data_IF_500805621875
#
_entry.id   IF_500805621875
#
_cell.length_a   1.000
_cell.length_b   1.000
_cell.length_c   1.000
_cell.angle_alpha   90.00
_cell.angle_beta   90.00
_cell.angle_gamma   90.00
#
_symmetry.space_group_name_H-M   'P 1'
#
loop_
_entity.id
_entity.type
_entity.pdbx_description
1 polymer ?
#
# COMPACT_ATOMS: atom_id res chain seq x y z
N UNK A 1 15.60 6.14 -1.82
CA UNK A 1 16.43 5.77 -0.56
C UNK A 1 17.63 5.85 -1.95
N UNK A 2 17.77 4.70 -2.51
CA UNK A 2 19.05 3.81 -3.22
C UNK A 2 19.34 4.73 -4.13
N UNK A 3 18.31 5.38 -4.69
CA UNK A 3 18.82 5.95 -6.13
C UNK A 3 19.29 7.50 -6.27
N UNK A 4 18.30 8.11 -4.74
CA UNK A 4 19.16 8.94 -4.33
C UNK A 4 20.25 9.41 -3.57
N UNK A 5 21.15 8.41 -2.89
CA UNK A 5 22.55 8.21 -2.45
C UNK A 5 22.69 7.74 -3.64
N UNK A 6 22.98 7.39 -4.66
CA UNK A 6 23.15 6.55 -6.06
C UNK A 6 23.95 7.81 -6.63
N UNK A 7 22.71 8.92 -7.14
CA UNK A 7 22.85 10.37 -7.50
C UNK A 7 23.74 11.40 -6.40
N UNK A 8 23.73 11.36 -5.76
CA UNK A 8 24.80 12.23 -4.70
C UNK A 8 26.21 11.62 -4.96
N UNK A 9 26.27 10.13 -4.40
CA UNK A 9 27.69 9.44 -5.08
C UNK A 9 28.15 9.65 -5.96
N UNK A 10 27.50 9.40 -7.56
CA UNK A 10 27.68 10.05 -8.63
C UNK A 10 28.46 11.70 -8.80
N UNK A 11 27.73 12.36 -8.07
CA UNK A 11 28.03 13.73 -7.98
C UNK A 11 29.42 14.27 -7.11
N UNK A 12 29.78 13.33 -6.05
CA UNK A 12 30.48 13.61 -4.93
C UNK A 12 30.12 14.47 -4.04
N UNK A 13 28.71 14.35 -3.84
CA UNK A 13 27.76 15.11 -3.00
C UNK A 13 27.64 14.09 -1.19
N UNK A 14 27.77 15.17 -0.20
CA UNK A 14 27.41 14.26 0.57
C UNK A 14 26.46 13.63 0.65
N UNK A 15 26.22 12.39 1.17
CA UNK A 15 24.65 11.39 1.06
C UNK A 15 23.77 11.95 2.47
N UNK A 16 22.77 12.72 2.06
CA UNK A 16 21.59 13.04 2.71
C UNK A 16 20.59 12.23 3.26
N UNK A 17 20.76 10.89 3.08
CA UNK A 17 20.49 9.83 3.89
C UNK A 17 21.30 8.61 4.09
N UNK A 18 21.47 8.21 5.19
CA UNK A 18 22.21 7.38 6.13
C UNK A 18 21.34 5.99 5.92
N UNK A 19 21.28 5.06 5.38
CA UNK A 19 20.57 4.01 5.26
C UNK A 19 20.61 3.10 6.57
N UNK A 20 19.64 2.78 7.59
CA UNK A 20 19.29 2.01 8.54
C UNK A 20 18.99 0.16 8.61
N UNK A 21 20.30 -0.48 8.58
CA UNK A 21 19.71 -1.70 8.72
C UNK A 21 19.14 -2.75 9.91
N UNK A 22 19.27 -1.69 11.30
CA UNK A 22 18.97 -1.95 12.48
C UNK A 22 17.51 -2.69 12.41
N UNK A 23 17.05 -3.58 12.23
CA UNK A 23 15.85 -4.80 12.80
C UNK A 23 15.46 -4.59 13.79
N UNK A 24 16.09 -4.51 14.55
CA UNK A 24 15.75 -4.38 16.29
C UNK A 24 14.46 -3.07 16.54
N UNK A 25 14.33 -1.69 15.97
CA UNK A 25 13.15 -0.98 15.31
C UNK A 25 11.91 -1.81 15.50
N UNK A 26 11.91 -2.70 14.52
CA UNK A 26 10.26 -3.26 14.42
C UNK A 26 10.31 -4.30 15.58
N UNK A 27 11.03 -4.43 16.53
CA UNK A 27 10.50 -5.34 17.80
C UNK A 27 9.50 -5.80 17.77
N UNK A 28 8.49 -6.78 18.70
CA UNK A 28 7.21 -7.03 18.66
C UNK A 28 7.27 -6.31 20.11
N UNK A 29 5.73 -6.07 20.78
CA UNK A 29 5.56 -6.14 22.17
C UNK A 29 5.85 -7.05 22.84
N UNK A 30 5.82 -7.04 24.09
CA UNK A 30 5.87 -7.48 25.11
C UNK A 30 4.92 -7.38 26.11
N UNK A 31 3.64 -8.30 26.82
CA UNK A 31 3.44 -9.03 25.28
C UNK A 31 2.75 -8.98 24.71
N UNK A 32 3.17 -9.54 23.03
CA UNK A 32 2.66 -9.12 21.66
C UNK A 32 0.81 -9.19 22.00
N UNK A 33 0.20 -8.55 21.30
CA UNK A 33 -0.86 -8.13 21.12
C UNK A 33 -1.48 -8.72 20.11
N UNK A 34 -2.60 -9.63 19.67
CA UNK A 34 -3.60 -9.82 18.03
C UNK A 34 -4.41 -8.79 18.14
N UNK A 35 -4.57 -8.20 16.89
CA UNK A 35 -5.14 -7.79 16.60
C UNK A 35 -6.17 -8.38 15.31
N UNK A 36 -7.96 -8.19 15.30
CA UNK A 36 -8.56 -8.69 14.50
C UNK A 36 -8.54 -8.57 13.31
N UNK A 37 -8.46 -7.54 13.16
CA UNK A 37 -8.37 -6.51 11.97
C UNK A 37 -7.14 -7.35 10.86
N UNK A 38 -5.66 -7.53 11.42
CA UNK A 38 -4.86 -7.67 10.79
C UNK A 38 -5.00 -9.48 10.49
N UNK A 39 -5.38 -10.43 10.61
CA UNK A 39 -6.33 -11.69 10.78
C UNK A 39 -6.82 -11.86 9.40
N UNK A 40 -7.24 -10.48 9.25
CA UNK A 40 -8.75 -10.19 8.18
C UNK A 40 -7.72 -10.06 6.81
N UNK A 41 -6.32 -9.84 6.69
CA UNK A 41 -5.75 -9.29 5.76
C UNK A 41 -4.35 -10.01 5.32
N UNK A 42 -3.71 -11.02 6.01
CA UNK A 42 -3.20 -12.00 6.16
C UNK A 42 -3.38 -13.18 7.03
N UNK A 43 -2.98 -14.10 5.81
CA UNK A 43 -3.10 -15.69 6.19
C UNK A 43 -1.51 -16.39 6.31
N UNK A 44 -1.56 -17.80 7.45
CA UNK A 44 -0.43 -18.54 7.19
C UNK A 44 -0.88 -19.56 6.01
N UNK A 45 0.98 -19.62 5.28
CA UNK A 45 0.98 -20.01 3.84
C UNK A 45 0.34 -21.36 3.48
N UNK A 46 0.08 -22.28 4.87
CA UNK A 46 0.06 -23.50 4.63
C UNK A 46 -1.70 -23.93 4.68
N UNK A 47 -2.40 -22.45 5.02
CA UNK A 47 -3.87 -22.17 4.77
C UNK A 47 -4.09 -22.39 3.41
N UNK A 48 -3.56 -21.94 2.44
CA UNK A 48 -3.86 -21.86 0.96
C UNK A 48 -3.92 -22.90 0.63
N UNK A 49 -5.12 -22.94 -0.55
CA UNK A 49 -5.48 -24.32 -1.21
C UNK A 49 -4.65 -24.59 -2.25
N UNK A 50 -4.17 -25.72 -2.51
CA UNK A 50 -3.23 -25.94 -4.06
C UNK A 50 -3.72 -25.19 -4.89
N UNK A 51 -2.61 -24.89 -5.50
CA UNK A 51 -2.85 -23.89 -6.41
C UNK A 51 -3.50 -24.91 -7.85
N UNK A 52 -5.09 -24.64 -8.50
CA UNK A 52 -4.67 -25.32 -9.60
C UNK A 52 -4.49 -24.32 -10.51
N UNK A 53 -4.11 -25.48 -11.63
CA UNK A 53 -2.85 -25.07 -12.69
C UNK A 53 -3.53 -24.01 -13.57
N UNK A 54 -3.93 -23.10 -13.34
CA UNK A 54 -4.89 -22.14 -14.16
C UNK A 54 -3.62 -21.50 -15.59
N UNK A 55 -3.50 -22.22 -16.29
CA UNK A 55 -2.75 -21.50 -17.15
C UNK A 55 -4.09 -20.54 -18.04
N UNK A 56 -3.35 -19.45 -17.77
CA UNK A 56 -4.25 -18.07 -18.66
C UNK A 56 -4.58 -18.05 -19.95
N UNK A 57 -5.76 -18.54 -20.40
CA UNK A 57 -5.81 -18.75 -21.83
C UNK A 57 -5.06 -17.61 -22.87
N UNK A 58 -4.75 -16.46 -22.04
CA UNK A 58 -4.55 -15.12 -22.60
C UNK A 58 -3.60 -14.94 -21.89
N UNK A 59 -2.31 -14.38 -22.58
CA UNK A 59 -0.82 -13.84 -22.43
C UNK A 59 -0.92 -13.14 -21.38
N UNK A 60 -0.64 -12.17 -20.46
CA UNK A 60 -1.19 -11.11 -19.40
C UNK A 60 -0.16 -10.02 -20.46
N UNK A 61 -0.83 -9.06 -20.27
CA UNK A 61 -0.25 -7.38 -21.12
C UNK A 61 -0.02 -6.62 -20.23
N UNK A 62 0.74 -6.17 -20.39
CA UNK A 62 1.45 -4.74 -19.18
C UNK A 62 0.73 -3.47 -20.23
N UNK A 63 0.63 -2.47 -19.70
CA UNK A 63 0.27 -1.49 -20.17
C UNK A 63 0.39 0.17 -19.34
N UNK A 64 0.91 1.03 -20.15
CA UNK A 64 0.84 2.10 -19.50
C UNK A 64 0.17 3.03 -19.69
N UNK A 65 -0.73 3.84 -18.94
CA UNK A 65 -2.10 4.52 -19.29
C UNK A 65 -1.55 6.11 -18.40
N UNK A 66 -1.68 7.27 -19.09
CA UNK A 66 -1.40 8.50 -19.11
C UNK A 66 -2.88 9.21 -19.03
N UNK A 67 -3.35 9.63 -17.47
CA UNK A 67 -4.50 10.02 -17.08
C UNK A 67 -4.43 11.58 -17.08
N UNK A 68 -4.79 12.63 -17.65
CA UNK A 68 -4.71 14.09 -17.51
C UNK A 68 -5.31 14.56 -16.17
N UNK A 69 -4.59 15.47 -15.72
CA UNK A 69 -4.82 16.42 -14.46
C UNK A 69 -6.60 16.50 -14.35
N UNK A 70 -6.99 17.33 -15.93
CA UNK A 70 -8.15 17.07 -15.76
C UNK A 70 -9.03 16.43 -15.35
N UNK A 71 -9.02 15.38 -16.27
CA UNK A 71 -9.85 14.02 -15.78
C UNK A 71 -9.53 13.66 -13.95
N UNK A 72 -8.50 13.74 -13.37
CA UNK A 72 -8.11 13.53 -11.85
C UNK A 72 -9.18 14.49 -10.94
N UNK A 73 -8.93 15.81 -11.53
CA UNK A 73 -9.37 17.21 -10.49
C UNK A 73 -10.71 17.02 -10.61
N UNK A 74 -11.29 17.53 -11.84
CA UNK A 74 -12.32 17.72 -12.03
C UNK A 74 -13.56 17.09 -12.54
N UNK A 75 -13.43 15.77 -13.14
CA UNK A 75 -14.05 14.51 -12.74
C UNK A 75 -13.95 13.54 -12.08
N UNK A 76 -12.89 13.51 -11.82
CA UNK A 76 -12.70 11.85 -10.68
C UNK A 76 -12.81 11.84 -9.13
N UNK A 77 -12.57 13.23 -9.11
CA UNK A 77 -12.36 13.84 -7.67
C UNK A 77 -13.41 14.24 -7.05
N UNK A 78 -14.17 15.68 -8.01
CA UNK A 78 -15.58 16.23 -7.79
C UNK A 78 -16.25 14.71 -7.61
N UNK A 79 -16.90 14.18 -8.67
CA UNK A 79 -17.91 13.02 -8.33
C UNK A 79 -17.64 12.32 -7.31
N UNK A 80 -16.70 11.82 -7.01
CA UNK A 80 -16.14 10.95 -5.81
C UNK A 80 -16.29 12.14 -4.77
N UNK A 81 -16.51 12.74 -4.33
CA UNK A 81 -16.57 14.34 -2.95
C UNK A 81 -18.23 14.54 -3.01
N UNK A 82 -18.97 14.29 -3.96
CA UNK A 82 -20.45 14.48 -4.26
C UNK A 82 -21.36 15.12 -2.58
N UNK A 83 -21.64 14.21 -1.99
CA UNK A 83 -22.01 14.04 -0.72
C UNK A 83 -21.27 14.91 0.64
N UNK A 84 -20.17 15.52 0.45
CA UNK A 84 -19.58 16.47 1.59
C UNK A 84 -18.32 15.89 1.91
N UNK A 85 -17.94 16.66 2.81
CA UNK A 85 -16.34 17.14 3.66
C UNK A 85 -16.23 16.18 4.64
N UNK A 86 -14.98 15.57 4.26
CA UNK A 86 -13.57 16.00 3.39
C UNK A 86 -13.79 15.29 2.58
N UNK A 87 -13.10 16.36 1.20
CA UNK A 87 -12.76 15.77 -0.42
C UNK A 87 -11.83 15.09 -0.31
N UNK A 88 -12.65 14.04 -0.64
CA UNK A 88 -11.72 12.71 -0.95
C UNK A 88 -10.66 13.01 -1.73
N UNK A 89 -9.03 12.51 -1.67
CA UNK A 89 -7.85 12.53 -2.05
C UNK A 89 -8.18 11.64 -3.68
N UNK A 90 -7.13 12.57 -4.13
CA UNK A 90 -6.97 12.06 -6.10
C UNK A 90 -6.85 10.95 -6.55
N UNK A 91 -6.07 10.15 -5.09
CA UNK A 91 -5.90 8.60 -4.82
C UNK A 91 -6.96 7.90 -4.67
N UNK A 92 -7.96 7.78 -3.70
CA UNK A 92 -8.91 7.51 -3.14
C UNK A 92 -9.57 7.50 -4.70
N UNK A 93 -9.81 8.66 -5.36
CA UNK A 93 -10.89 8.83 -6.51
C UNK A 93 -10.72 7.89 -7.44
N UNK A 94 -9.36 8.05 -7.36
CA UNK A 94 -8.06 7.16 -8.94
C UNK A 94 -8.82 5.28 -8.29
N UNK A 95 -8.92 4.87 -6.88
CA UNK A 95 -8.85 4.00 -6.78
C UNK A 95 -10.04 3.15 -7.11
N UNK A 96 -11.25 4.21 -6.49
CA UNK A 96 -12.43 3.84 -6.37
C UNK A 96 -13.21 4.14 -8.15
N UNK A 97 -12.65 4.66 -8.80
CA UNK A 97 -12.56 4.59 -10.53
C UNK A 97 -12.26 3.34 -11.00
N UNK A 98 -11.04 2.98 -10.81
CA UNK A 98 -10.13 1.62 -11.07
C UNK A 98 -11.34 0.27 -11.04
N UNK A 99 -12.06 0.41 -9.54
CA UNK A 99 -12.67 -0.55 -9.22
C UNK A 99 -13.57 -0.82 -9.60
N UNK A 100 -14.63 0.32 -10.44
CA UNK A 100 -15.25 0.18 -11.28
C UNK A 100 -14.95 -0.27 -11.86
N UNK A 101 -14.08 0.29 -12.81
CA UNK A 101 -13.72 -0.42 -14.28
C UNK A 101 -13.62 -1.83 -14.42
N UNK A 102 -12.90 -1.99 -13.53
CA UNK A 102 -12.79 -3.54 -13.59
C UNK A 102 -13.50 -4.61 -13.25
N UNK A 103 -14.43 -3.98 -12.36
CA UNK A 103 -16.00 -4.42 -12.23
C UNK A 103 -16.94 -4.64 -13.34
N UNK A 104 -16.35 -3.42 -14.16
CA UNK A 104 -17.56 -3.19 -15.60
C UNK A 104 -16.48 -4.32 -16.66
N UNK A 105 -15.33 -4.84 -16.48
CA UNK A 105 -14.99 -5.43 -17.59
C UNK A 105 -15.28 -6.77 -17.56
N UNK A 106 -15.47 -7.52 -16.85
CA UNK A 106 -15.33 -9.03 -16.49
C UNK A 106 -16.97 -9.15 -16.02
N UNK A 107 -17.62 -9.82 -16.60
CA UNK A 107 -18.61 -10.42 -16.64
C UNK A 107 -19.17 -11.71 -16.01
N UNK A 108 -17.70 -12.45 -15.95
CA UNK A 108 -17.54 -13.52 -15.12
C UNK A 108 -16.97 -13.84 -14.08
N UNK A 109 -16.72 -12.39 -13.28
CA UNK A 109 -16.40 -12.67 -11.77
C UNK A 109 -17.47 -12.38 -11.17
N UNK A 110 -17.80 -12.97 -9.76
CA UNK A 110 -19.10 -12.25 -9.05
C UNK A 110 -18.86 -11.45 -7.62
N UNK A 111 -17.38 -11.19 -7.79
CA UNK A 111 -16.70 -10.70 -6.98
C UNK A 111 -15.51 -9.68 -7.18
N UNK A 112 -15.35 -8.77 -6.92
CA UNK A 112 -13.93 -8.15 -7.07
C UNK A 112 -13.52 -7.15 -5.62
N UNK A 113 -11.98 -7.91 -5.68
CA UNK A 113 -11.34 -7.50 -4.49
C UNK A 113 -10.30 -6.18 -4.57
N UNK A 114 -10.33 -5.15 -4.30
CA UNK A 114 -9.58 -4.17 -4.24
C UNK A 114 -8.44 -4.04 -3.01
N UNK A 115 -7.55 -3.55 -3.11
CA UNK A 115 -6.37 -3.29 -1.97
C UNK A 115 -5.50 -2.42 -2.65
N UNK A 116 -5.03 -2.00 -1.55
CA UNK A 116 -3.32 -0.70 -1.35
C UNK A 116 -2.97 -0.51 -0.78
N UNK A 117 -1.11 -0.63 -1.35
CA UNK A 117 -0.23 -0.74 -0.70
C UNK A 117 -0.14 0.78 0.31
N UNK A 118 -0.07 0.02 1.49
CA UNK A 118 -0.02 1.22 2.61
C UNK A 118 1.39 1.66 3.15
N UNK A 119 2.50 2.96 3.70
CA UNK A 119 3.74 2.87 3.76
C UNK A 119 4.11 3.04 5.14
N UNK A 120 4.05 2.16 6.17
CA UNK A 120 4.15 1.80 7.32
C UNK A 120 5.02 3.09 8.20
N UNK A 121 6.25 3.36 7.72
CA UNK A 121 7.39 4.49 8.25
C UNK A 121 6.98 5.46 8.49
N UNK A 122 5.85 6.47 8.20
CA UNK A 122 5.67 7.59 8.37
C UNK A 122 4.45 7.41 9.52
N UNK A 123 3.92 6.22 9.74
CA UNK A 123 3.08 5.76 10.66
C UNK A 123 3.68 5.55 11.96
N UNK A 124 4.64 4.60 11.85
CA UNK A 124 5.64 4.09 12.63
C UNK A 124 6.89 5.24 13.56
N UNK A 125 7.02 6.27 12.25
CA UNK A 125 7.96 7.08 12.80
C UNK A 125 7.28 8.27 13.94
N UNK A 126 6.15 8.37 14.12
CA UNK A 126 5.60 9.37 15.17
C UNK A 126 5.79 9.39 16.76
N UNK A 127 6.05 7.64 16.87
CA UNK A 127 6.38 7.05 18.23
C UNK A 127 7.83 7.23 18.76
N UNK A 128 8.70 7.13 17.61
CA UNK A 128 10.19 7.35 18.09
C UNK A 128 10.39 8.35 18.32
N UNK A 129 9.96 9.32 17.75
CA UNK A 129 10.53 11.10 18.46
C UNK A 129 9.67 11.06 20.02
N UNK A 130 8.69 10.66 20.10
CA UNK A 130 8.46 11.18 21.39
C UNK A 130 9.15 10.08 22.51
N UNK A 131 9.67 8.82 22.03
CA UNK A 131 10.11 7.87 23.11
C UNK A 131 11.42 8.24 23.33
N UNK A 132 11.88 8.69 22.06
CA UNK A 132 13.58 9.50 21.98
C UNK A 132 13.90 10.63 22.92
N UNK A 133 12.72 11.66 22.68
CA UNK A 133 12.86 12.49 23.66
C UNK A 133 12.84 12.61 24.76
N UNK A 134 12.64 11.28 25.43
CA UNK A 134 11.89 11.48 26.97
C UNK A 134 13.36 10.77 27.70
N UNK A 135 14.15 10.12 26.79
CA UNK A 135 15.70 9.30 27.18
C UNK A 135 16.93 9.35 26.98
N UNK A 136 16.92 10.29 26.15
CA UNK A 136 18.06 11.17 25.48
C UNK A 136 18.36 12.10 25.25
N UNK A 137 19.20 13.53 25.28
CA UNK A 137 19.09 14.48 24.97
C UNK A 137 20.18 14.82 23.95
N UNK A 138 21.14 13.39 23.19
CA UNK A 138 22.37 13.74 22.40
C UNK A 138 22.53 12.66 21.53
N UNK A 139 21.36 12.26 20.82
CA UNK A 139 21.82 10.84 20.43
C UNK A 139 20.92 11.12 18.80
N UNK A 140 21.21 11.28 17.87
CA UNK A 140 21.31 10.76 16.23
C UNK A 140 19.65 10.17 16.29
N UNK A 141 18.62 10.76 16.22
CA UNK A 141 17.04 10.30 15.88
C UNK A 141 16.90 9.06 14.88
N UNK A 142 17.13 7.84 15.52
CA UNK A 142 16.43 6.91 14.35
C UNK A 142 14.90 7.44 13.53
N UNK A 143 15.11 7.68 12.44
CA UNK A 143 13.99 8.01 11.52
C UNK A 143 13.55 6.92 10.80
N UNK A 144 12.27 6.32 10.72
CA UNK A 144 11.58 5.25 10.05
C UNK A 144 11.83 5.64 8.53
N UNK A 145 12.01 7.14 7.94
CA UNK A 145 12.28 7.00 6.72
C UNK A 145 13.69 6.87 6.28
N UNK A 146 14.49 6.51 7.02
CA UNK A 146 16.32 5.82 6.46
C UNK A 146 15.92 4.51 7.05
N UNK A 147 14.87 3.37 7.29
CA UNK A 147 14.88 2.07 7.49
C UNK A 147 14.90 1.46 6.23
N UNK A 148 16.39 0.20 5.97
CA UNK A 148 16.35 0.10 5.39
C UNK A 148 15.56 -1.65 5.39
N UNK A 149 14.84 -1.74 4.31
CA UNK A 149 13.29 -2.97 4.36
C UNK A 149 12.31 -2.65 4.25
N UNK A 150 11.10 -3.73 4.44
CA UNK A 150 9.97 -3.72 3.99
C UNK A 150 9.29 -3.39 5.11
N UNK A 151 8.02 -1.95 5.16
CA UNK A 151 7.29 -1.71 6.29
C UNK A 151 5.87 -1.15 5.29
N UNK A 152 5.11 -2.61 4.82
CA UNK A 152 3.88 -2.81 4.27
C UNK A 152 2.80 -2.78 4.62
N UNK A 153 1.89 -2.85 4.36
CA UNK A 153 0.76 -3.43 4.70
C UNK A 153 -0.30 -3.52 3.43
N UNK A 154 -1.08 -4.47 3.19
CA UNK A 154 -2.32 -4.16 2.13
C UNK A 154 -3.61 -4.46 2.76
N UNK A 155 -4.62 -3.53 3.34
CA UNK A 155 -5.48 -3.27 3.70
C UNK A 155 -6.81 -3.23 2.38
N UNK A 156 -7.49 -4.68 2.25
CA UNK A 156 -8.39 -4.60 0.94
C UNK A 156 -9.52 -4.97 1.53
N UNK A 157 -10.79 -4.50 0.75
CA UNK A 157 -12.24 -4.69 0.46
C UNK A 157 -12.43 -5.64 -0.52
N UNK A 158 -13.76 -6.42 -0.41
CA UNK A 158 -14.34 -7.00 -1.56
C UNK A 158 -15.74 -6.69 -1.90
N UNK A 159 -16.23 -6.69 -3.03
CA UNK A 159 -17.91 -6.38 -3.10
C UNK A 159 -17.87 -7.26 -4.78
N UNK A 160 -19.39 -7.15 -4.65
CA UNK A 160 -20.13 -7.81 -5.61
C UNK A 160 -19.89 -6.97 -6.99
N UNK A 161 -19.16 -7.25 -8.54
CA UNK A 161 -19.21 -6.94 -9.73
C UNK A 161 -20.31 -6.15 -9.94
N UNK A 162 -22.06 -6.66 -9.73
CA UNK A 162 -22.88 -6.32 -9.99
C UNK A 162 -23.11 -5.05 -9.44
N UNK A 163 -23.05 -5.01 -7.95
CA UNK A 163 -23.35 -4.10 -7.07
C UNK A 163 -22.07 -2.68 -7.31
N UNK A 164 -20.81 -2.99 -7.54
CA UNK A 164 -19.96 -2.28 -7.88
C UNK A 164 -20.38 -0.84 -9.57
N UNK A 165 -20.92 -2.01 -10.03
CA UNK A 165 -21.16 -1.27 -11.53
C UNK A 165 -22.33 0.14 -11.33
N UNK A 166 -23.21 -0.79 -10.57
CA UNK A 166 -24.70 0.76 -10.31
C UNK A 166 -24.18 1.79 -8.65
N UNK A 167 -23.88 1.15 -8.20
CA UNK A 167 -22.99 2.36 -7.43
C UNK A 167 -22.33 3.80 -7.48
N UNK A 168 -22.94 4.99 -7.35
CA UNK A 168 -22.09 5.65 -7.86
C UNK A 168 -20.82 6.11 -6.82
N UNK A 169 -19.85 6.34 -7.96
CA UNK A 169 -18.38 6.47 -7.51
C UNK A 169 -18.31 7.30 -6.17
N UNK A 170 -18.87 8.30 -5.84
CA UNK A 170 -18.73 8.85 -4.73
C UNK A 170 -19.00 7.83 -3.14
N UNK A 171 -19.84 6.92 -3.34
CA UNK A 171 -20.28 5.28 -2.68
C UNK A 171 -18.98 4.44 -2.64
N UNK A 172 -18.33 4.28 -3.54
CA UNK A 172 -16.85 3.42 -3.96
C UNK A 172 -15.90 4.00 -3.51
N UNK A 173 -15.71 5.49 -3.29
CA UNK A 173 -14.92 6.14 -2.88
C UNK A 173 -15.34 6.22 -1.41
N UNK A 174 -16.02 5.70 -0.62
CA UNK A 174 -15.94 5.88 0.58
C UNK A 174 -15.62 4.42 0.92
N UNK A 175 -16.29 3.73 0.62
CA UNK A 175 -15.45 2.03 0.98
C UNK A 175 -14.11 1.89 0.31
N UNK A 176 -13.53 2.65 -0.13
CA UNK A 176 -12.23 2.91 -0.20
C UNK A 176 -11.67 3.71 0.64
N UNK A 177 -12.02 4.29 1.16
CA UNK A 177 -11.75 5.21 2.31
C UNK A 177 -11.82 4.07 3.83
N UNK A 178 -12.88 3.63 3.69
CA UNK A 178 -13.31 3.04 5.32
C UNK A 178 -12.49 1.72 5.00
N UNK A 179 -12.08 1.06 4.31
CA UNK A 179 -11.23 -0.42 4.10
C UNK A 179 -9.60 0.38 4.20
N UNK A 180 -9.47 1.51 4.10
CA UNK A 180 -8.41 1.59 4.03
C UNK A 180 -7.44 2.72 5.83
N UNK A 181 -8.78 3.28 6.08
CA UNK A 181 -8.49 4.10 7.51
C UNK A 181 -7.74 3.12 8.37
N UNK A 182 -8.31 1.92 8.66
CA UNK A 182 -7.96 1.01 9.77
C UNK A 182 -6.36 0.57 9.97
N UNK A 183 -6.30 0.73 8.40
CA UNK A 183 -4.36 0.90 8.04
C UNK A 183 -3.69 1.79 8.10
N UNK A 184 -4.53 3.16 8.32
CA UNK A 184 -3.73 4.62 8.31
C UNK A 184 -3.02 5.13 9.61
N UNK A 185 -2.62 4.08 10.42
CA UNK A 185 -2.27 4.48 12.18
C UNK A 185 -1.32 3.50 12.54
N UNK A 186 -0.36 4.09 13.46
CA UNK A 186 0.70 3.00 14.17
C UNK A 186 0.05 2.16 14.96
N UNK A 187 -1.18 1.90 15.68
CA UNK A 187 -1.26 0.32 16.26
C UNK A 187 -1.49 -0.70 15.13
N UNK A 188 -2.08 0.11 13.77
CA UNK A 188 -1.87 -1.52 12.89
C UNK A 188 -0.84 -1.74 12.87
N UNK A 189 0.45 -1.39 12.00
CA UNK A 189 1.57 -1.92 12.17
C UNK A 189 2.58 -2.19 13.46
N UNK A 190 2.15 -1.89 14.53
CA UNK A 190 2.85 -2.91 15.66
C UNK A 190 1.71 -3.79 15.75
N UNK A 191 0.49 -4.30 15.73
CA UNK A 191 -0.15 -5.19 15.05
C UNK A 191 0.53 -6.29 14.57
N UNK A 192 0.80 -5.66 13.24
CA UNK A 192 1.11 -6.47 12.29
C UNK A 192 2.86 -6.97 12.87
N UNK A 193 3.38 -6.51 13.28
CA UNK A 193 4.90 -7.03 14.38
C UNK A 193 4.24 -8.15 15.01
N UNK A 194 3.23 -7.46 15.71
CA UNK A 194 2.93 -8.62 16.84
C UNK A 194 2.82 -9.89 15.97
N UNK A 195 1.48 -9.69 15.12
CA UNK A 195 1.18 -11.06 14.70
C UNK A 195 2.06 -11.58 13.91
N UNK A 196 3.49 -11.00 12.95
CA UNK A 196 4.27 -11.84 12.30
C UNK A 196 5.21 -12.38 13.41
N UNK A 197 5.54 -12.04 14.94
CA UNK A 197 5.90 -12.78 15.93
C UNK A 197 4.58 -14.03 16.37
N UNK A 198 4.03 -13.89 16.22
CA UNK A 198 3.08 -14.92 17.02
C UNK A 198 3.04 -16.29 15.50
N UNK A 199 3.45 -15.89 14.56
CA UNK A 199 2.91 -16.55 13.60
C UNK A 199 4.30 -17.61 13.63
N UNK A 200 5.42 -17.05 13.86
CA UNK A 200 6.60 -17.56 13.49
C UNK A 200 6.70 -18.79 14.41
N UNK A 201 7.74 -19.85 13.76
CA UNK A 201 7.88 -19.68 12.18
C UNK A 201 7.27 -19.79 10.60
N UNK A 202 5.87 -19.61 10.68
CA UNK A 202 5.52 -19.66 9.96
C UNK A 202 5.12 -18.56 9.02
N UNK A 203 5.48 -18.66 7.55
CA UNK A 203 5.09 -17.38 6.59
C UNK A 203 3.71 -17.05 6.63
N UNK A 204 3.05 -15.73 6.47
CA UNK A 204 2.34 -15.26 6.58
C UNK A 204 2.28 -14.36 5.37
N UNK A 205 1.37 -14.86 4.41
CA UNK A 205 0.80 -14.00 2.81
C UNK A 205 -0.21 -12.99 3.08
N UNK A 206 -0.10 -11.87 2.36
CA UNK A 206 -1.41 -10.87 2.00
C UNK A 206 -2.83 -12.08 1.04
N UNK A 207 -3.81 -12.00 1.93
CA UNK A 207 -5.24 -12.56 1.68
C UNK A 207 -5.43 -12.03 0.34
N UNK A 208 -5.64 -11.09 -0.24
CA UNK A 208 -5.85 -10.77 -1.45
C UNK A 208 -5.10 -11.49 -2.41
N UNK A 209 -4.00 -11.47 -2.38
CA UNK A 209 -2.88 -12.92 -3.55
C UNK A 209 -3.57 -14.19 -3.65
N UNK A 210 -4.33 -14.05 -2.63
CA UNK A 210 -4.97 -15.61 -2.38
C UNK A 210 -6.16 -16.07 -2.71
N UNK A 211 -6.49 -17.10 -3.97
CA UNK A 211 -7.95 -17.82 -3.97
C UNK A 211 -7.96 -18.44 -2.84
N UNK A 212 -9.04 -18.23 -2.00
CA UNK A 212 -9.31 -19.29 -0.78
C UNK A 212 -10.48 -20.13 -1.12
N UNK A 213 -11.40 -19.67 -2.18
CA UNK A 213 -12.46 -20.12 -2.45
C UNK A 213 -12.73 -20.58 -3.96
N UNK A 214 -13.53 -21.32 -4.78
CA UNK A 214 -13.20 -21.30 -5.84
C UNK A 214 -14.04 -20.12 -6.94
N UNK A 215 -14.93 -19.70 -5.92
CA UNK A 215 -15.47 -18.64 -6.53
C UNK A 215 -14.75 -16.99 -6.21
N UNK A 216 -13.89 -17.01 -5.76
CA UNK A 216 -13.02 -15.68 -5.31
C UNK A 216 -12.53 -14.68 -6.59
N UNK A 217 -13.28 -13.57 -6.31
CA UNK A 217 -13.06 -12.70 -7.22
C UNK A 217 -11.56 -12.38 -7.50
N UNK A 218 -11.04 -11.62 -8.34
CA UNK A 218 -9.76 -11.09 -8.70
C UNK A 218 -9.74 -10.56 -8.18
N UNK A 219 -8.16 -10.60 -7.47
CA UNK A 219 -7.73 -9.61 -6.37
C UNK A 219 -6.49 -8.42 -7.41
N UNK A 220 -7.36 -6.89 -7.50
CA UNK A 220 -6.12 -5.89 -7.41
C UNK A 220 -5.49 -5.07 -6.85
N UNK A 221 -4.65 -5.20 -6.44
CA UNK A 221 -3.55 -3.98 -6.16
C UNK A 221 -2.75 -2.74 -6.65
N UNK A 222 -3.06 -2.19 -5.70
CA UNK A 222 -3.01 -0.34 -5.92
C UNK A 222 -1.96 -0.14 -5.70
N UNK A 223 -0.23 0.01 -5.84
CA UNK A 223 0.66 0.81 -5.63
C UNK A 223 1.17 2.23 -5.66
N UNK A 224 1.16 3.16 -5.04
CA UNK A 224 1.38 4.34 -5.33
C UNK A 224 2.77 4.58 -5.36
N UNK A 225 3.34 5.18 -6.46
CA UNK A 225 5.00 5.31 -6.30
C UNK A 225 4.68 7.27 -6.52
N UNK A 226 3.63 7.57 -6.27
CA UNK A 226 3.81 9.13 -6.73
C UNK A 226 4.61 9.81 -5.42
N UNK A 227 5.17 9.40 -4.58
CA UNK A 227 6.39 9.86 -3.25
C UNK A 227 7.74 9.27 -4.14
N UNK A 228 7.91 8.26 -4.88
CA UNK A 228 9.43 7.99 -5.53
C UNK A 228 9.73 9.51 -6.00
N UNK A 229 11.05 9.91 -6.09
CA UNK A 229 11.63 11.34 -5.85
C UNK A 229 12.39 11.16 -7.58
N UNK A 230 11.55 10.93 -8.63
CA UNK A 230 11.86 10.56 -10.09
C UNK A 230 12.56 11.78 -10.28
N UNK A 231 12.25 13.38 -10.11
CA UNK A 231 12.21 14.18 -10.41
C UNK A 231 13.84 14.93 -9.68
N UNK A 232 13.75 14.27 -8.97
CA UNK A 232 14.95 14.89 -8.02
C UNK A 232 16.35 13.96 -8.48
N UNK A 233 16.09 13.41 -9.28
CA UNK A 233 17.73 11.98 -10.04
C UNK A 233 17.98 12.94 -10.78
N UNK A 234 19.81 13.11 -10.55
CA UNK A 234 20.01 14.00 -11.25
C UNK A 234 21.60 13.44 -11.95
N UNK A 235 21.96 12.08 -12.37
CA UNK A 235 23.56 11.31 -12.48
C UNK A 235 24.37 12.75 -13.05
N UNK A 236 24.12 14.03 -13.04
CA UNK A 236 25.18 14.82 -14.30
C UNK A 236 24.87 14.87 -15.99
N UNK A 237 23.67 14.26 -16.16
CA UNK A 237 23.44 14.41 -17.59
C UNK A 237 21.94 14.83 -17.87
N UNK A 238 21.01 15.25 -16.97
CA UNK A 238 19.66 15.21 -17.31
C UNK A 238 19.33 14.77 -16.06
N UNK A 239 18.27 14.89 -15.55
CA UNK A 239 16.85 14.46 -15.02
C UNK A 239 15.97 13.44 -16.06
N UNK A 240 15.52 12.29 -15.30
CA UNK A 240 14.93 11.45 -16.45
C UNK A 240 13.61 12.16 -16.51
N UNK A 241 13.09 11.52 -17.92
CA UNK A 241 11.86 12.12 -18.59
C UNK A 241 10.64 11.57 -18.25
N UNK A 242 10.91 10.65 -17.77
CA UNK A 242 9.86 9.14 -17.51
C UNK A 242 10.44 8.13 -16.46
N UNK A 243 9.67 7.96 -15.42
CA UNK A 243 9.97 6.63 -14.40
C UNK A 243 8.62 5.89 -14.56
N UNK A 244 9.12 4.36 -14.35
CA UNK A 244 7.57 3.32 -14.09
C UNK A 244 7.98 2.39 -13.58
N UNK A 245 7.82 1.87 -12.28
CA UNK A 245 8.07 0.38 -11.30
C UNK A 245 7.12 -0.60 -11.43
#
# INVERSE_FOLDING_TARGET
>A
MFFIAWDELAQSKTNSCVPSFRRSVLNPRRPPVMNTFDNTLFVPLSSIPPLRSYFPADPLISRIYYIHQKDINHHLQSISSFNGNPKRTKLVSFIAFLWKIIAESDDDFTTCKMGVVVNGRERLNKVNFEKLSMFYSDTNSFSMKNYFGNVLSIPYSEAKSGELKEMPLSRVADMVHEFMSPAMNEEHFRGLIDMVELHRPEPLVARIYTKMEENDGEGLVVSSGQRFPVENIYFGWGKPNFGSY
#
